data_IF_737063272596
#
_entry.id   IF_737063272596
#
_cell.length_a   1.000
_cell.length_b   1.000
_cell.length_c   1.000
_cell.angle_alpha   90.00
_cell.angle_beta   90.00
_cell.angle_gamma   90.00
#
_symmetry.space_group_name_H-M   'P 1'
#
loop_
_entity.id
_entity.type
_entity.pdbx_description
1 polymer ?
#
# COMPACT_ATOMS: atom_id res chain seq x y z
N UNK A 1 -35.58 -49.86 -20.24
CA UNK A 1 -34.58 -49.54 -19.15
C UNK A 1 -33.49 -48.66 -19.51
N UNK A 2 -32.70 -49.70 -20.89
CA UNK A 2 -31.22 -49.18 -20.94
C UNK A 2 -31.38 -47.28 -21.34
N UNK A 3 -32.31 -46.77 -22.02
CA UNK A 3 -32.32 -45.33 -22.04
C UNK A 3 -32.46 -44.04 -21.14
N UNK A 4 -32.90 -44.29 -20.05
CA UNK A 4 -33.11 -43.98 -18.71
C UNK A 4 -31.90 -43.64 -18.17
N UNK A 5 -31.18 -44.81 -18.10
CA UNK A 5 -29.97 -45.21 -17.42
C UNK A 5 -28.86 -44.06 -17.62
N UNK A 6 -28.74 -44.39 -19.40
CA UNK A 6 -27.64 -43.62 -19.98
C UNK A 6 -27.76 -41.94 -19.61
N UNK A 7 -29.50 -41.72 -19.83
CA UNK A 7 -29.56 -40.26 -19.90
C UNK A 7 -29.13 -39.87 -18.40
N UNK A 8 -29.55 -40.18 -17.01
CA UNK A 8 -29.30 -39.91 -15.72
C UNK A 8 -28.04 -40.28 -15.30
N UNK A 9 -26.90 -40.95 -16.06
CA UNK A 9 -25.35 -41.27 -15.90
C UNK A 9 -24.93 -39.32 -17.02
N UNK A 10 -25.29 -39.46 -18.03
CA UNK A 10 -25.34 -38.11 -18.75
C UNK A 10 -25.56 -36.73 -17.99
N UNK A 11 -26.51 -36.94 -17.03
CA UNK A 11 -26.66 -35.64 -16.58
C UNK A 11 -25.96 -35.61 -15.31
N UNK A 12 -25.64 -36.44 -14.43
CA UNK A 12 -24.49 -36.54 -13.79
C UNK A 12 -23.19 -36.52 -13.89
N UNK A 13 -23.00 -36.59 -15.20
CA UNK A 13 -21.95 -36.40 -15.49
C UNK A 13 -21.28 -34.37 -15.97
N UNK A 14 -22.43 -34.09 -16.36
CA UNK A 14 -22.93 -33.10 -16.46
C UNK A 14 -22.90 -32.09 -15.46
N UNK A 15 -23.64 -32.43 -14.41
CA UNK A 15 -23.09 -32.02 -13.21
C UNK A 15 -22.14 -31.92 -12.49
N UNK A 16 -21.05 -32.96 -12.62
CA UNK A 16 -19.70 -33.17 -12.06
C UNK A 16 -18.78 -31.94 -13.02
N UNK A 17 -19.24 -31.93 -14.13
CA UNK A 17 -18.44 -30.77 -14.78
C UNK A 17 -18.45 -29.74 -14.59
N UNK A 18 -19.70 -29.32 -14.27
CA UNK A 18 -20.25 -27.59 -13.68
C UNK A 18 -19.47 -27.35 -12.59
N UNK A 19 -19.64 -28.74 -11.32
CA UNK A 19 -19.12 -28.46 -10.05
C UNK A 19 -17.66 -28.50 -10.11
N UNK A 20 -16.79 -29.04 -11.03
CA UNK A 20 -15.12 -29.00 -11.41
C UNK A 20 -14.99 -27.64 -11.71
N UNK A 21 -15.80 -26.97 -12.53
CA UNK A 21 -15.60 -25.77 -13.32
C UNK A 21 -15.45 -24.81 -12.10
N UNK A 22 -17.05 -24.92 -11.46
CA UNK A 22 -16.75 -24.17 -10.68
C UNK A 22 -16.13 -23.73 -8.98
N UNK A 23 -15.35 -24.96 -8.91
CA UNK A 23 -14.71 -25.17 -7.87
C UNK A 23 -13.21 -24.67 -8.03
N UNK A 24 -12.65 -24.84 -9.92
CA UNK A 24 -11.66 -24.23 -10.40
C UNK A 24 -11.65 -22.85 -10.91
N UNK A 25 -12.53 -22.27 -10.67
CA UNK A 25 -13.10 -20.87 -11.28
C UNK A 25 -13.31 -20.15 -10.00
N UNK A 26 -13.19 -20.48 -8.64
CA UNK A 26 -13.30 -20.24 -7.12
C UNK A 26 -11.82 -19.78 -6.93
N UNK A 27 -11.34 -21.08 -6.95
CA UNK A 27 -9.66 -21.03 -6.64
C UNK A 27 -8.77 -19.72 -7.73
N UNK A 28 -9.39 -19.95 -8.46
CA UNK A 28 -8.10 -18.84 -9.62
C UNK A 28 -9.15 -16.99 -9.30
N UNK A 29 -10.02 -17.34 -8.50
CA UNK A 29 -10.22 -15.73 -8.05
C UNK A 29 -9.82 -15.63 -6.54
N UNK A 30 -9.86 -16.11 -5.77
CA UNK A 30 -8.99 -16.06 -4.71
C UNK A 30 -7.18 -16.17 -5.05
N UNK A 31 -6.67 -17.33 -5.79
CA UNK A 31 -5.50 -16.81 -6.18
C UNK A 31 -4.89 -15.36 -6.93
N UNK A 32 -5.76 -14.96 -7.73
CA UNK A 32 -5.19 -13.63 -8.55
C UNK A 32 -5.73 -12.35 -7.39
N UNK A 33 -6.70 -12.73 -6.61
CA UNK A 33 -6.90 -11.63 -5.56
C UNK A 33 -5.88 -11.70 -4.51
N UNK A 34 -5.00 -13.07 -4.37
CA UNK A 34 -4.25 -13.08 -3.20
C UNK A 34 -2.78 -12.14 -3.94
N UNK A 35 -1.95 -12.80 -5.01
CA UNK A 35 -1.39 -11.86 -5.93
C UNK A 35 -1.48 -10.50 -6.28
N UNK A 36 -1.93 -10.21 -6.79
CA UNK A 36 -2.48 -8.91 -6.86
C UNK A 36 -2.43 -8.48 -5.80
N UNK A 37 -3.25 -8.31 -4.61
CA UNK A 37 -3.06 -7.77 -3.21
C UNK A 37 -1.97 -7.79 -2.49
N UNK A 38 -1.28 -8.76 -2.66
CA UNK A 38 0.70 -8.87 -2.10
C UNK A 38 0.73 -7.62 -2.73
N UNK A 39 1.33 -7.95 -4.05
CA UNK A 39 2.04 -6.42 -4.27
C UNK A 39 1.78 -5.33 -4.27
N UNK A 40 0.31 -5.06 -4.05
CA UNK A 40 -0.05 -3.61 -3.87
C UNK A 40 -0.09 -3.48 -1.51
N UNK A 41 -0.07 -4.47 -1.54
CA UNK A 41 -0.04 -4.16 0.29
C UNK A 41 1.11 -3.59 0.21
N UNK A 42 2.29 -4.19 -0.81
CA UNK A 42 4.05 -3.73 -0.23
C UNK A 42 4.22 -2.48 -0.68
N UNK A 43 3.09 -1.91 -1.67
CA UNK A 43 3.81 -0.26 -2.31
C UNK A 43 3.10 0.26 -1.30
N UNK A 44 1.97 0.21 -0.51
CA UNK A 44 1.15 0.37 0.35
C UNK A 44 1.75 0.67 1.72
N UNK A 45 2.45 -0.32 2.37
CA UNK A 45 3.30 -0.42 3.31
C UNK A 45 4.64 0.54 3.01
N UNK A 46 4.75 -0.09 1.79
CA UNK A 46 6.10 1.10 1.94
C UNK A 46 5.79 2.82 1.38
N UNK A 47 4.84 3.06 0.87
CA UNK A 47 3.94 4.41 1.22
C UNK A 47 4.18 5.12 2.20
N UNK A 48 3.46 4.29 2.85
CA UNK A 48 2.92 4.89 4.51
C UNK A 48 4.88 4.60 5.57
N UNK A 49 5.58 3.94 5.14
CA UNK A 49 6.82 4.32 5.83
C UNK A 49 7.85 5.31 5.75
N UNK A 50 7.41 5.44 4.04
CA UNK A 50 8.14 6.65 3.96
C UNK A 50 7.67 8.17 4.20
N UNK A 51 6.43 7.93 4.23
CA UNK A 51 5.40 9.30 4.89
C UNK A 51 5.94 9.84 6.39
N UNK A 52 5.68 8.40 7.27
CA UNK A 52 6.15 8.69 8.67
C UNK A 52 7.68 9.19 8.40
N UNK A 53 8.46 8.91 7.55
CA UNK A 53 9.90 9.06 7.80
C UNK A 53 10.31 10.02 7.31
N UNK A 54 9.75 10.54 6.07
CA UNK A 54 9.74 12.28 5.34
C UNK A 54 9.47 13.10 6.84
N UNK A 55 7.82 12.84 7.35
CA UNK A 55 7.57 13.67 8.53
C UNK A 55 8.18 13.65 9.57
N UNK A 56 9.21 13.00 9.68
CA UNK A 56 9.96 13.18 10.81
C UNK A 56 11.18 14.04 10.62
N UNK A 57 11.63 14.03 9.74
CA UNK A 57 12.86 14.44 8.88
C UNK A 57 12.78 16.03 8.66
N UNK A 58 11.43 16.00 8.27
CA UNK A 58 11.28 17.54 8.31
C UNK A 58 11.11 18.36 9.70
N UNK A 59 10.76 17.93 10.79
CA UNK A 59 10.37 17.84 11.77
C UNK A 59 12.32 17.79 12.38
N UNK A 60 12.68 17.08 12.43
CA UNK A 60 14.20 16.63 12.78
C UNK A 60 14.92 17.97 12.14
N UNK A 61 14.94 18.17 11.00
CA UNK A 61 15.31 19.38 9.96
C UNK A 61 15.17 20.80 10.76
N UNK A 62 13.50 21.22 10.77
CA UNK A 62 13.22 22.43 11.35
C UNK A 62 13.89 22.29 12.89
N UNK A 63 13.78 21.26 13.60
CA UNK A 63 14.32 21.36 15.01
C UNK A 63 16.36 21.70 15.12
N UNK A 64 16.61 21.15 14.09
CA UNK A 64 18.26 21.35 14.07
C UNK A 64 18.48 22.49 13.57
N UNK A 65 17.61 23.31 12.86
CA UNK A 65 17.78 24.82 12.33
C UNK A 65 17.67 25.15 13.31
N UNK A 66 16.38 25.51 14.24
CA UNK A 66 16.38 25.96 15.20
C UNK A 66 17.59 26.09 16.43
N UNK A 67 17.97 24.76 16.65
CA UNK A 67 18.84 24.86 17.79
C UNK A 67 20.03 25.25 17.40
N UNK A 68 20.73 25.01 16.02
CA UNK A 68 21.60 26.49 15.35
C UNK A 68 21.24 27.79 15.41
N UNK A 69 19.88 28.53 15.39
CA UNK A 69 19.93 29.53 15.22
C UNK A 69 19.85 30.08 16.71
N UNK A 70 19.16 29.29 17.86
CA UNK A 70 19.22 29.65 19.26
C UNK A 70 20.91 28.95 19.80
N UNK A 71 21.93 29.24 18.92
CA UNK A 71 23.10 28.53 19.57
C UNK A 71 23.42 27.44 20.14
N UNK A 72 22.45 26.73 20.60
CA UNK A 72 22.34 25.18 21.07
C UNK A 72 23.51 24.07 20.56
N UNK A 73 23.18 24.04 18.67
CA UNK A 73 24.15 23.79 18.23
C UNK A 73 24.84 24.37 17.31
N UNK A 74 26.21 23.98 17.48
CA UNK A 74 27.51 25.34 16.98
C UNK A 74 28.16 24.37 16.20
N UNK A 75 29.12 25.44 14.78
CA UNK A 75 29.54 24.71 13.76
C UNK A 75 30.59 24.08 14.40
N UNK A 76 30.99 22.75 14.14
CA UNK A 76 31.01 21.84 13.20
C UNK A 76 29.84 21.09 12.89
N UNK A 77 29.56 20.69 14.11
CA UNK A 77 28.31 19.75 14.57
C UNK A 77 27.04 20.01 14.11
N UNK A 78 26.19 21.30 13.91
CA UNK A 78 25.11 21.58 13.21
C UNK A 78 25.37 21.07 11.85
N UNK A 79 26.50 21.62 10.82
CA UNK A 79 27.28 21.31 9.50
C UNK A 79 26.80 19.83 9.68
N UNK A 80 27.23 19.09 10.33
CA UNK A 80 27.34 17.20 10.07
C UNK A 80 25.77 16.41 10.48
N UNK A 81 24.81 17.35 11.32
CA UNK A 81 23.67 16.76 11.65
C UNK A 81 22.94 17.33 10.22
N UNK A 82 23.06 18.75 9.95
CA UNK A 82 21.78 18.95 8.63
C UNK A 82 22.14 17.97 7.22
N UNK A 83 23.58 18.21 7.22
CA UNK A 83 24.10 17.12 5.80
C UNK A 83 23.15 15.61 6.11
N UNK A 84 23.30 15.22 6.69
CA UNK A 84 22.78 13.98 7.62
C UNK A 84 21.58 13.49 7.50
N UNK A 85 20.64 14.70 7.60
CA UNK A 85 19.14 14.93 7.21
C UNK A 85 19.00 15.11 5.93
N UNK A 86 20.12 16.11 5.04
CA UNK A 86 19.72 16.03 3.97
C UNK A 86 19.78 14.81 3.02
N UNK A 87 20.78 13.98 2.82
CA UNK A 87 20.75 12.32 2.56
C UNK A 87 20.10 11.97 3.01
N UNK A 88 18.95 11.63 4.05
CA UNK A 88 18.19 10.91 4.39
C UNK A 88 17.02 11.42 3.63
N UNK A 89 16.92 12.82 3.44
CA UNK A 89 15.43 13.15 3.01
C UNK A 89 15.62 13.08 1.58
N UNK A 90 16.91 13.28 0.73
CA UNK A 90 16.83 12.98 -0.48
C UNK A 90 16.78 11.14 -1.22
N UNK A 91 17.20 10.53 0.03
CA UNK A 91 16.78 9.08 0.18
C UNK A 91 15.48 8.48 0.05
N UNK A 92 14.79 9.21 0.75
CA UNK A 92 13.69 8.66 1.11
C UNK A 92 12.48 9.40 -0.03
N UNK A 93 13.33 10.51 -0.68
CA UNK A 93 12.52 10.94 -1.77
C UNK A 93 12.57 10.24 -3.46
N UNK A 94 13.82 9.92 -3.46
CA UNK A 94 13.96 9.31 -4.29
C UNK A 94 13.26 7.35 -4.45
N UNK A 95 13.34 7.21 -3.35
CA UNK A 95 12.38 5.78 -2.82
C UNK A 95 10.80 6.02 -3.33
N UNK A 96 10.56 7.35 -2.59
CA UNK A 96 9.22 7.76 -3.17
C UNK A 96 8.88 7.48 -4.66
N UNK A 97 9.44 8.32 -5.29
CA UNK A 97 9.78 8.50 -7.00
C UNK A 97 9.49 7.33 -7.76
N UNK A 98 10.17 6.27 -6.95
CA UNK A 98 9.95 5.14 -7.65
C UNK A 98 8.91 4.04 -7.59
N UNK A 99 7.87 4.64 -6.38
CA UNK A 99 6.69 3.79 -5.84
C UNK A 99 4.84 4.20 -6.91
N UNK A 100 4.88 2.60 -7.50
CA UNK A 100 3.61 3.22 -8.16
C UNK A 100 2.16 3.45 -7.19
N UNK A 101 1.41 3.77 -7.89
CA UNK A 101 0.31 4.70 -7.63
C UNK A 101 0.24 6.13 -6.71
N UNK A 102 0.88 7.05 -7.90
CA UNK A 102 1.03 8.24 -7.41
C UNK A 102 1.92 8.71 -6.40
N UNK A 103 3.09 8.37 -6.21
CA UNK A 103 4.27 8.26 -5.72
C UNK A 103 5.42 9.59 -6.41
N UNK A 104 5.36 9.67 -7.71
CA UNK A 104 5.83 10.24 -8.36
C UNK A 104 5.36 12.01 -8.44
N UNK A 105 4.02 12.34 -8.35
CA UNK A 105 4.00 13.56 -7.90
C UNK A 105 3.98 14.16 -6.85
N UNK A 106 3.91 13.41 -5.04
CA UNK A 106 3.94 13.62 -3.97
C UNK A 106 5.32 14.10 -3.93
N UNK A 107 6.61 12.98 -4.38
CA UNK A 107 7.75 12.97 -4.85
C UNK A 107 8.31 14.33 -5.36
N UNK A 108 7.62 14.44 -5.97
CA UNK A 108 8.03 16.03 -6.98
C UNK A 108 7.84 17.49 -6.06
N UNK A 109 6.24 17.51 -5.51
CA UNK A 109 6.25 17.96 -4.44
C UNK A 109 7.47 18.44 -3.09
N UNK A 110 6.98 17.26 -2.89
CA UNK A 110 8.04 16.88 -0.85
C UNK A 110 9.30 17.46 -1.65
N UNK A 111 9.86 17.52 -3.18
CA UNK A 111 11.37 17.58 -3.59
C UNK A 111 11.46 18.97 -3.64
N UNK A 112 10.43 19.74 -3.90
CA UNK A 112 10.24 21.42 -3.94
C UNK A 112 10.31 21.61 -2.98
N UNK A 113 9.55 21.49 -2.04
CA UNK A 113 9.04 22.00 -0.35
C UNK A 113 11.06 21.95 0.01
N UNK A 114 11.41 20.60 0.19
CA UNK A 114 12.80 20.42 0.78
C UNK A 114 13.67 20.97 0.06
N UNK A 115 13.91 21.85 -1.30
CA UNK A 115 14.90 22.38 -2.03
C UNK A 115 14.60 23.41 -1.42
N UNK A 116 13.28 24.48 -0.81
CA UNK A 116 13.14 25.52 -0.48
C UNK A 116 13.78 25.74 1.10
N UNK A 117 13.51 24.53 1.39
CA UNK A 117 13.72 24.41 3.12
C UNK A 117 15.36 25.09 2.69
N UNK A 118 15.89 24.13 2.00
CA UNK A 118 17.27 23.84 2.04
C UNK A 118 18.35 25.46 1.78
N UNK A 119 17.25 26.37 0.87
CA UNK A 119 17.75 27.59 0.50
C UNK A 119 17.29 28.10 1.58
N UNK A 120 16.56 28.55 2.04
CA UNK A 120 16.38 29.05 3.79
C UNK A 120 17.43 28.85 4.57
N UNK A 121 17.73 27.28 4.63
CA UNK A 121 18.95 26.84 5.49
C UNK A 121 19.69 27.67 5.16
N UNK A 122 20.65 27.67 3.98
CA UNK A 122 21.60 28.77 3.23
C UNK A 122 21.93 29.93 3.77
N UNK A 123 20.86 30.23 3.61
CA UNK A 123 20.19 32.28 4.17
C UNK A 123 20.54 32.29 5.40
N UNK A 124 19.55 30.76 6.11
CA UNK A 124 20.07 31.28 7.59
C UNK A 124 21.73 31.05 8.20
N UNK A 125 22.48 30.23 7.51
CA UNK A 125 23.86 29.33 7.81
C UNK A 125 24.81 31.16 7.29
N UNK A 126 24.66 31.45 6.64
CA UNK A 126 25.45 32.74 5.88
C UNK A 126 24.87 34.32 7.17
N UNK A 127 23.71 34.02 7.63
CA UNK A 127 23.49 35.44 7.97
C UNK A 127 24.16 34.76 9.94
N UNK A 128 23.87 33.67 10.26
CA UNK A 128 24.62 33.05 11.43
C UNK A 128 26.10 33.11 11.76
N UNK A 129 26.57 33.32 10.27
CA UNK A 129 28.01 33.01 10.43
C UNK A 129 28.99 34.20 10.03
N UNK A 130 28.26 34.99 8.98
CA UNK A 130 28.86 36.40 8.46
C UNK A 130 29.37 37.11 9.85
N UNK A 131 30.71 37.80 10.15
CA UNK A 131 31.23 38.69 11.03
C UNK A 131 30.32 39.28 11.49
N UNK A 132 29.47 40.17 10.94
CA UNK A 132 28.31 40.81 11.50
C UNK A 132 27.28 40.23 11.06
N UNK A 133 26.80 39.72 12.27
CA UNK A 133 25.47 38.68 12.18
C UNK A 133 24.10 39.41 12.03
N UNK A 134 23.49 39.06 10.96
CA UNK A 134 22.34 39.48 10.38
C UNK A 134 21.09 38.86 10.98
N UNK A 135 20.96 39.21 12.45
CA UNK A 135 19.97 38.71 13.16
C UNK A 135 17.97 38.41 12.44
N UNK A 136 18.46 39.28 11.82
CA UNK A 136 16.82 40.04 11.38
C UNK A 136 16.80 38.78 9.98
N UNK A 137 17.37 38.76 9.37
CA UNK A 137 17.77 37.98 8.13
C UNK A 137 17.73 36.41 8.17
N UNK A 138 18.22 36.28 9.60
CA UNK A 138 18.11 34.97 10.36
C UNK A 138 16.90 34.32 11.12
N UNK A 139 16.54 35.37 11.42
CA UNK A 139 14.80 34.81 11.73
C UNK A 139 13.77 34.81 10.62
N UNK A 140 14.12 35.60 10.13
CA UNK A 140 13.02 35.58 8.67
C UNK A 140 13.37 34.20 7.92
N UNK A 141 14.87 34.31 7.74
CA UNK A 141 15.14 32.48 7.05
C UNK A 141 14.58 31.46 7.77
N UNK A 142 14.70 31.32 9.12
CA UNK A 142 14.25 30.38 9.96
C UNK A 142 12.63 29.97 9.74
N UNK A 143 12.61 31.27 9.91
CA UNK A 143 10.23 31.38 10.31
C UNK A 143 9.74 30.45 8.56
N UNK A 144 10.36 31.30 7.52
CA UNK A 144 9.82 30.45 6.58
C UNK A 144 10.95 29.21 6.01
N UNK A 145 11.36 28.70 6.79
CA UNK A 145 11.58 27.08 6.29
C UNK A 145 11.02 26.55 7.84
N UNK A 146 10.22 26.87 8.91
CA UNK A 146 9.25 26.38 9.33
C UNK A 146 8.26 26.08 8.59
N UNK A 147 7.85 27.18 8.29
CA UNK A 147 5.81 27.44 7.13
C UNK A 147 6.17 26.24 6.36
N UNK A 148 7.68 26.13 5.90
CA UNK A 148 7.81 24.96 5.12
C UNK A 148 7.82 23.70 5.24
N UNK A 149 8.62 23.34 6.56
CA UNK A 149 8.51 22.20 7.08
C UNK A 149 7.20 21.97 7.59
N UNK A 150 6.15 22.48 8.22
CA UNK A 150 4.45 21.94 8.55
C UNK A 150 4.18 21.69 6.77
N UNK A 151 4.39 22.09 6.04
CA UNK A 151 3.86 22.16 4.68
C UNK A 151 4.50 20.66 3.96
N UNK A 152 5.36 20.22 4.80
CA UNK A 152 6.45 19.22 3.97
C UNK A 152 5.75 18.28 4.74
N UNK A 153 5.68 18.25 6.28
CA UNK A 153 4.72 17.34 7.32
C UNK A 153 3.23 16.99 6.49
N UNK A 154 2.50 18.10 6.58
CA UNK A 154 1.00 17.85 5.66
C UNK A 154 1.41 17.04 4.62
N UNK A 155 1.95 17.38 3.77
CA UNK A 155 2.20 16.38 2.46
C UNK A 155 2.66 15.17 2.72
N UNK A 156 3.39 15.11 3.62
CA UNK A 156 3.80 13.31 4.17
C UNK A 156 2.67 12.48 4.63
N UNK A 157 1.43 13.50 5.43
CA UNK A 157 0.66 13.30 6.32
C UNK A 157 -0.55 12.44 4.89
N UNK A 158 -0.59 13.57 4.19
CA UNK A 158 -1.58 12.97 3.11
C UNK A 158 -1.46 12.05 2.12
N UNK A 159 0.30 11.80 1.91
CA UNK A 159 0.51 10.23 1.39
C UNK A 159 0.04 9.38 2.29
N UNK A 160 0.43 9.32 3.80
CA UNK A 160 0.17 8.40 4.67
C UNK A 160 -1.17 8.06 4.56
N UNK A 161 -2.56 8.81 4.73
CA UNK A 161 -3.93 8.95 4.84
C UNK A 161 -4.20 8.28 3.19
N UNK A 162 -3.80 8.48 2.31
CA UNK A 162 -4.32 7.74 1.03
C UNK A 162 -3.31 6.83 1.06
N UNK A 163 -2.06 6.05 1.34
CA UNK A 163 -1.84 5.01 1.73
C UNK A 163 -2.83 3.44 2.66
N UNK A 164 -3.38 4.45 3.82
CA UNK A 164 -4.44 4.37 4.48
C UNK A 164 -5.91 3.77 3.77
N UNK A 165 -6.44 4.69 3.35
CA UNK A 165 -7.24 4.13 2.03
C UNK A 165 -7.35 3.22 1.18
N UNK A 166 -5.89 3.10 0.65
CA UNK A 166 -5.69 2.31 -0.46
C UNK A 166 -5.80 0.72 0.53
N UNK A 167 -5.30 1.03 1.82
CA UNK A 167 -5.01 -0.59 2.67
C UNK A 167 -6.45 -1.01 2.82
N UNK A 168 -7.22 0.20 2.69
CA UNK A 168 -9.06 -0.58 3.73
C UNK A 168 -9.44 -0.99 2.12
N UNK A 169 -9.46 -0.16 1.14
CA UNK A 169 -10.19 -0.74 -0.02
C UNK A 169 -9.49 -1.85 -0.55
N UNK A 170 -8.09 -2.64 -0.67
CA UNK A 170 -7.80 -3.78 -0.58
C UNK A 170 -8.54 -4.56 0.00
N UNK A 171 -8.41 -4.42 1.13
CA UNK A 171 -9.30 -5.65 2.44
C UNK A 171 -11.19 -5.64 2.19
N UNK A 172 -11.53 -4.71 1.92
CA UNK A 172 -12.80 -4.74 0.98
C UNK A 172 -12.90 -5.24 -0.36
N UNK A 173 -11.83 -5.54 -0.89
CA UNK A 173 -11.87 -6.39 -2.29
C UNK A 173 -11.35 -7.60 -2.09
N UNK A 174 -10.61 -7.77 -1.16
CA UNK A 174 -10.34 -8.84 -0.76
C UNK A 174 -11.36 -10.24 -0.31
N UNK A 175 -12.18 -9.19 0.53
CA UNK A 175 -13.52 -9.77 1.23
C UNK A 175 -14.42 -10.01 0.44
N UNK A 176 -14.45 -9.15 -0.74
CA UNK A 176 -15.69 -9.20 -1.85
C UNK A 176 -15.18 -10.56 -2.83
N UNK A 177 -13.96 -10.41 -2.82
CA UNK A 177 -13.48 -11.95 -3.64
C UNK A 177 -13.20 -13.27 -2.97
N UNK A 178 -12.89 -13.48 -1.29
CA UNK A 178 -13.18 -14.47 -1.01
C UNK A 178 -14.65 -14.76 -0.61
N UNK A 179 -15.79 -13.87 -0.74
CA UNK A 179 -17.14 -14.10 -0.01
C UNK A 179 -17.87 -14.80 -1.62
N UNK A 180 -17.37 -13.90 -2.96
CA UNK A 180 -17.69 -14.80 -3.83
C UNK A 180 -17.63 -16.30 -4.76
N UNK A 181 -15.83 -16.25 -4.12
CA UNK A 181 -15.55 -18.16 -3.88
C UNK A 181 -16.03 -18.63 -3.20
N UNK A 182 -16.49 -18.56 -1.96
CA UNK A 182 -17.39 -19.18 -0.58
C UNK A 182 -18.40 -19.63 -1.42
N UNK A 183 -19.27 -18.78 -2.29
CA UNK A 183 -20.52 -19.40 -2.60
C UNK A 183 -20.40 -20.06 -3.56
N UNK A 184 -19.61 -19.74 -4.85
CA UNK A 184 -19.29 -20.85 -6.02
C UNK A 184 -18.78 -22.28 -5.49
N UNK A 185 -18.19 -22.25 -4.45
CA UNK A 185 -17.65 -23.61 -3.79
C UNK A 185 -18.74 -24.32 -3.27
N UNK A 186 -19.86 -23.58 -2.30
CA UNK A 186 -21.02 -23.82 -1.67
C UNK A 186 -21.88 -24.23 -2.89
N UNK A 187 -22.12 -23.91 -4.22
CA UNK A 187 -22.75 -24.44 -5.19
C UNK A 187 -22.36 -25.39 -5.65
N UNK A 188 -21.09 -25.69 -6.21
CA UNK A 188 -20.47 -26.82 -6.82
C UNK A 188 -20.20 -28.04 -5.92
N UNK A 189 -20.16 -27.80 -4.36
CA UNK A 189 -20.46 -28.78 -3.30
C UNK A 189 -21.96 -29.45 -3.18
N UNK A 190 -22.85 -28.73 -3.59
CA UNK A 190 -24.38 -28.56 -4.01
C UNK A 190 -24.10 -29.42 -4.96
N UNK A 191 -23.90 -29.09 -6.16
CA UNK A 191 -23.99 -29.92 -7.20
C UNK A 191 -23.25 -31.53 -6.95
N UNK A 192 -22.32 -31.28 -6.72
CA UNK A 192 -21.90 -32.42 -6.37
C UNK A 192 -22.30 -34.02 -5.33
N UNK A 193 -22.77 -33.05 -4.31
CA UNK A 193 -24.24 -33.95 -3.38
C UNK A 193 -25.22 -34.46 -4.20
N UNK A 194 -26.06 -33.70 -5.21
CA UNK A 194 -26.58 -34.29 -6.06
C UNK A 194 -26.29 -35.15 -7.01
N UNK A 195 -25.27 -34.79 -7.35
CA UNK A 195 -24.28 -35.69 -8.51
C UNK A 195 -23.86 -37.13 -7.86
N UNK A 196 -23.65 -37.02 -6.51
CA UNK A 196 -23.71 -38.51 -6.02
C UNK A 196 -24.92 -39.09 -5.92
N UNK A 197 -25.67 -38.06 -5.17
CA UNK A 197 -26.95 -39.13 -5.03
C UNK A 197 -27.70 -39.55 -6.09
N UNK A 198 -27.50 -38.65 -6.88
CA UNK A 198 -28.18 -39.26 -8.58
C UNK A 198 -27.56 -40.53 -8.75
N UNK A 199 -26.20 -40.27 -8.66
CA UNK A 199 -25.27 -41.81 -9.06
C UNK A 199 -25.42 -43.32 -8.18
N UNK A 200 -25.79 -43.10 -6.63
CA UNK A 200 -26.08 -43.83 -5.85
C UNK A 200 -27.95 -44.16 -5.60
N UNK A 201 -28.47 -43.42 -6.00
CA UNK A 201 -29.80 -43.88 -6.58
C UNK A 201 -29.85 -44.52 -7.95
N UNK A 202 -28.98 -44.49 -8.60
CA UNK A 202 -29.04 -44.62 -10.32
C UNK A 202 -28.30 -46.17 -9.68
N UNK A 203 -27.22 -46.33 -8.85
CA UNK A 203 -27.05 -47.81 -8.64
C UNK A 203 -27.47 -48.89 -8.19
N UNK A 204 -27.90 -48.07 -6.75
CA UNK A 204 -29.37 -49.08 -6.25
C UNK A 204 -30.52 -49.77 -6.73
N UNK A 205 -31.01 -48.99 -7.94
CA UNK A 205 -31.95 -49.11 -9.22
C UNK A 205 -31.39 -50.81 -9.98
N UNK A 206 -29.93 -50.40 -10.60
CA UNK A 206 -29.69 -51.42 -11.04
C UNK A 206 -29.22 -52.92 -10.13
N UNK A 207 -28.78 -52.85 -8.85
CA UNK A 207 -28.44 -53.62 -7.85
C UNK A 207 -30.12 -54.58 -7.54
N UNK A 208 -31.11 -53.76 -7.80
CA UNK A 208 -32.12 -54.67 -7.68
C UNK A 208 -32.74 -55.03 -8.72
N UNK A 209 -32.44 -55.20 -10.10
CA UNK A 209 -32.98 -55.82 -11.12
C UNK A 209 -33.00 -57.30 -10.53
N UNK A 210 -34.27 -57.78 -10.77
CA UNK A 210 -34.42 -59.13 -10.69
C UNK A 210 -33.98 -60.34 -11.96
N UNK A 211 -32.82 -61.19 -10.63
CA UNK A 211 -32.32 -62.45 -11.87
C UNK A 211 -33.42 -63.02 -12.80
#
# INVERSE_FOLDING_TARGET
>A
MKFGIRTLSAMAAILALIAAGLSYWAGEQISMAGKKGGDAREATFQSYRIAQSLKSLAAGYELTMNEFYSTVLEFPAYQKKSAAQKTAIERELAALATLQEGGAATAAELTRLYKEMDSFRLGLEGAMTSTDKDWDRAREALFKLNVLSVQAIHQADLLGQGAGERATAMDMGWQAHQSQALLLLRIAAILALVTGGVMLAGALRLGRAPA
#
